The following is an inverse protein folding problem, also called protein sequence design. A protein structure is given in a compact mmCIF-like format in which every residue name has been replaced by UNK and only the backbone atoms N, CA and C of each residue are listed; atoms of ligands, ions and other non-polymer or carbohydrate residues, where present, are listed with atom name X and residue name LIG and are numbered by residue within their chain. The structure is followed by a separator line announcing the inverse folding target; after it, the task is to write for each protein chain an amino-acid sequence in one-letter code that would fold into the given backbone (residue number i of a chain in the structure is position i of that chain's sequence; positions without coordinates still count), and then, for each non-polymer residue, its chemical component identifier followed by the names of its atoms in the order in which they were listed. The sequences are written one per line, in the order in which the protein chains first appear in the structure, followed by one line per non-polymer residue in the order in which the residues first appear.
data_IF_280503805865
#
_entry.id   IF_280503805865
#
_cell.length_a   1.000
_cell.length_b   1.000
_cell.length_c   1.000
_cell.angle_alpha   90.00
_cell.angle_beta   90.00
_cell.angle_gamma   90.00
#
_symmetry.space_group_name_H-M   'P 1'
#
loop_
_entity.id
_entity.type
_entity.pdbx_description
1 polymer ?
#
# COMPACT_ATOMS: atom_id res chain seq x y z
N UNK A 1 -3.06 2.65 -14.85
CA UNK A 1 -3.54 1.66 -13.91
C UNK A 1 -5.16 1.62 -13.98
N UNK A 2 -5.71 2.38 -14.41
CA UNK A 2 -7.09 1.73 -15.56
C UNK A 2 -7.17 1.03 -16.55
N UNK A 3 -6.35 0.82 -17.41
CA UNK A 3 -6.34 -0.05 -18.34
C UNK A 3 -5.59 -1.58 -17.90
N UNK A 4 -4.80 -1.73 -16.49
CA UNK A 4 -4.07 -2.55 -16.45
C UNK A 4 -5.11 -3.90 -14.85
N UNK A 5 -5.86 -2.59 -14.31
CA UNK A 5 -6.64 -3.13 -13.22
C UNK A 5 -7.75 -3.19 -13.23
N UNK A 6 -8.87 -4.63 -12.78
CA UNK A 6 -10.32 -4.02 -12.96
C UNK A 6 -10.58 -3.18 -12.04
N UNK A 7 -9.85 -3.39 -10.61
CA UNK A 7 -10.02 -2.35 -9.34
C UNK A 7 -9.00 -2.01 -8.41
N UNK A 8 -9.00 -0.41 -7.82
CA UNK A 8 -8.09 -0.42 -6.90
C UNK A 8 -9.08 -0.08 -5.60
N UNK A 9 -8.99 -1.31 -4.90
CA UNK A 9 -10.26 -1.40 -3.85
C UNK A 9 -9.32 -1.10 -2.28
N UNK A 10 -9.71 0.18 -1.30
CA UNK A 10 -9.80 -0.13 -0.21
C UNK A 10 -10.58 -0.99 0.79
N UNK A 11 -10.27 -1.33 2.12
CA UNK A 11 -10.98 -1.82 2.90
C UNK A 11 -11.95 -0.80 3.84
N UNK A 12 -12.85 -1.14 3.72
CA UNK A 12 -13.83 0.17 4.31
C UNK A 12 -13.22 0.41 5.66
N UNK A 13 -12.89 -0.31 6.67
CA UNK A 13 -12.84 0.31 7.98
C UNK A 13 -11.12 0.30 7.77
N UNK A 14 -10.30 0.36 6.90
CA UNK A 14 -8.79 0.30 6.77
C UNK A 14 -8.25 1.77 6.13
N UNK A 15 -9.68 2.82 6.32
CA UNK A 15 -9.08 4.03 5.68
C UNK A 15 -7.98 4.91 6.96
N UNK A 16 -7.17 5.65 6.12
CA UNK A 16 -5.94 6.44 7.53
C UNK A 16 -6.50 7.12 7.93
N UNK A 17 -6.11 7.04 9.14
CA UNK A 17 -6.49 7.23 10.09
C UNK A 17 -4.95 8.95 10.20
N UNK A 18 -5.43 10.24 10.02
CA UNK A 18 -4.38 11.24 10.05
C UNK A 18 -4.27 12.21 11.86
N UNK A 19 -3.09 12.48 12.23
CA UNK A 19 -3.17 13.50 12.46
C UNK A 19 -2.35 14.53 12.08
N UNK A 20 -3.29 15.85 12.15
CA UNK A 20 -2.83 16.90 11.62
C UNK A 20 -1.90 17.77 12.32
N UNK A 21 -0.74 18.01 11.46
CA UNK A 21 0.35 18.94 12.44
C UNK A 21 1.93 17.61 12.71
N UNK A 22 1.48 16.31 11.85
CA UNK A 22 2.29 15.69 12.11
C UNK A 22 3.14 14.91 10.92
N UNK A 23 4.18 14.76 10.99
CA UNK A 23 4.48 14.44 9.81
C UNK A 23 4.36 12.67 9.22
N UNK A 24 3.75 12.17 8.69
CA UNK A 24 3.47 10.81 8.53
C UNK A 24 4.58 9.70 7.83
N UNK A 25 5.05 8.73 8.19
CA UNK A 25 5.56 7.45 7.61
C UNK A 25 4.71 6.43 7.20
N UNK A 26 4.58 6.56 6.26
CA UNK A 26 3.61 4.88 5.60
C UNK A 26 4.97 3.98 5.01
N UNK A 27 4.08 2.85 5.67
CA UNK A 27 5.29 1.77 5.60
C UNK A 27 4.36 0.65 5.14
N UNK A 28 4.81 -0.25 4.03
CA UNK A 28 4.33 -0.60 3.12
C UNK A 28 4.68 -2.52 1.93
N UNK A 29 3.76 -3.32 2.52
CA UNK A 29 4.74 -4.37 1.87
C UNK A 29 5.11 -4.30 0.44
N UNK A 30 6.46 -4.76 0.33
CA UNK A 30 6.64 -4.43 -1.44
C UNK A 30 6.15 -5.52 -2.36
N UNK A 31 4.93 -5.74 -2.70
CA UNK A 31 4.56 -7.31 -3.77
C UNK A 31 4.75 -7.20 -4.85
N UNK A 32 4.86 -5.86 -5.92
CA UNK A 32 5.04 -5.18 -7.47
C UNK A 32 5.84 -4.43 -7.67
N UNK A 33 5.98 -4.66 -8.74
CA UNK A 33 6.69 -3.17 -9.25
C UNK A 33 5.23 -1.73 -9.67
N UNK A 34 4.24 -2.16 -9.55
CA UNK A 34 2.89 -1.22 -9.30
C UNK A 34 3.02 -0.25 -8.25
N UNK A 35 3.97 -0.74 -6.90
CA UNK A 35 3.80 -0.43 -5.81
C UNK A 35 3.65 1.57 -5.55
N UNK A 36 4.49 1.94 -5.90
CA UNK A 36 4.98 3.48 -6.43
C UNK A 36 3.51 4.02 -6.83
N UNK A 37 3.07 3.62 -8.17
CA UNK A 37 1.69 4.31 -8.74
C UNK A 37 0.81 4.04 -7.71
N UNK A 38 0.71 3.13 -7.08
CA UNK A 38 -0.72 3.09 -6.23
C UNK A 38 -0.35 3.77 -4.61
N UNK A 39 0.91 4.20 -4.62
CA UNK A 39 1.42 4.93 -3.32
C UNK A 39 1.36 6.12 -4.05
N UNK A 40 1.32 6.84 -5.25
CA UNK A 40 0.99 8.02 -5.72
C UNK A 40 -0.80 8.28 -6.20
N UNK A 41 -1.15 7.28 -6.24
CA UNK A 41 -2.91 6.92 -6.31
C UNK A 41 -3.39 7.61 -4.37
N UNK A 42 -3.07 6.79 -3.86
CA UNK A 42 -3.38 6.94 -2.35
C UNK A 42 -3.03 8.50 -2.19
N UNK A 43 -1.55 9.13 -2.45
CA UNK A 43 -0.91 10.59 -1.84
C UNK A 43 -2.12 11.30 -2.39
N UNK A 44 -2.46 11.19 -3.64
CA UNK A 44 -3.84 12.33 -4.19
C UNK A 44 -5.04 12.13 -3.74
N UNK A 45 -5.18 10.81 -2.93
CA UNK A 45 -6.84 10.61 -2.11
C UNK A 45 -6.80 11.05 -0.92
N UNK A 46 -6.09 10.59 -0.03
CA UNK A 46 -5.61 10.76 1.15
C UNK A 46 -4.60 11.58 1.96
N UNK A 47 -3.67 11.82 1.18
CA UNK A 47 -2.15 12.74 1.66
C UNK A 47 -2.26 14.00 0.85
N UNK A 48 -3.24 14.94 0.16
CA UNK A 48 -3.61 15.54 -0.52
C UNK A 48 -2.45 17.08 -0.31
N UNK A 49 -2.94 17.32 0.87
CA UNK A 49 -2.16 18.49 1.71
C UNK A 49 -0.59 17.94 2.23
N UNK A 50 0.08 17.16 1.68
CA UNK A 50 1.42 16.83 2.12
C UNK A 50 2.65 16.32 1.05
N UNK A 51 3.71 16.59 1.11
CA UNK A 51 4.58 16.66 0.61
C UNK A 51 5.28 15.55 0.01
N UNK A 52 4.36 14.47 -0.59
CA UNK A 52 5.07 12.91 -0.68
C UNK A 52 6.55 12.58 -1.38
N UNK A 53 7.12 11.52 -0.49
CA UNK A 53 8.12 11.46 -0.81
C UNK A 53 8.24 10.10 -0.66
N UNK A 54 9.57 8.97 -1.67
CA UNK A 54 10.13 7.81 -1.65
C UNK A 54 11.59 7.50 -1.71
N UNK A 55 12.01 6.85 -0.85
CA UNK A 55 13.43 5.87 -1.37
C UNK A 55 13.08 5.03 -2.54
N UNK A 56 14.08 5.28 -3.57
CA UNK A 56 14.26 4.10 -4.33
C UNK A 56 15.48 3.89 -4.85
N UNK A 57 15.87 2.88 -5.45
CA UNK A 57 17.21 2.70 -5.33
C UNK A 57 17.79 3.80 -6.73
N UNK A 58 18.85 4.18 -6.04
CA UNK A 58 19.50 4.90 -6.82
C UNK A 58 20.11 4.99 -8.26
N UNK A 59 20.39 3.49 -9.00
CA UNK A 59 20.48 3.36 -10.40
C UNK A 59 19.39 3.55 -10.76
N UNK A 60 18.06 2.98 -10.60
CA UNK A 60 16.50 2.86 -11.05
C UNK A 60 16.26 4.61 -11.32
N UNK A 61 16.50 5.56 -9.97
CA UNK A 61 16.57 6.96 -10.45
C UNK A 61 17.04 7.76 -11.48
N UNK A 62 18.03 7.23 -11.66
CA UNK A 62 19.13 7.80 -12.69
C UNK A 62 18.46 6.83 -14.04
N UNK A 63 17.87 5.73 -13.86
CA UNK A 63 17.23 5.38 -15.14
C UNK A 63 15.84 6.00 -15.71
N UNK A 64 14.74 6.21 -14.30
CA UNK A 64 13.81 6.68 -14.69
C UNK A 64 13.55 7.77 -13.63
N UNK A 65 14.42 9.11 -14.37
CA UNK A 65 14.59 10.14 -13.77
C UNK A 65 13.01 11.12 -13.77
N UNK A 66 11.83 10.78 -14.10
CA UNK A 66 9.97 10.69 -13.82
C UNK A 66 10.16 10.95 -12.58
N UNK A 67 10.54 9.72 -11.84
CA UNK A 67 10.55 9.58 -10.23
C UNK A 67 10.81 10.94 -9.32
N UNK A 68 12.03 11.38 -9.76
CA UNK A 68 12.70 12.28 -8.98
C UNK A 68 11.67 13.49 -8.94
N UNK A 69 10.93 13.76 -10.19
CA UNK A 69 9.85 15.27 -9.93
C UNK A 69 8.57 14.49 -9.04
N UNK A 70 8.56 13.38 -8.75
CA UNK A 70 7.47 12.74 -7.77
C UNK A 70 7.55 12.51 -6.33
N UNK A 71 8.81 13.04 -6.08
CA UNK A 71 9.08 12.89 -4.95
C UNK A 71 9.94 12.17 -4.96
N UNK A 72 10.64 11.40 -5.35
CA UNK A 72 11.62 9.79 -5.31
C UNK A 72 12.54 10.53 -4.79
N UNK A 73 13.57 9.85 -4.08
CA UNK A 73 14.64 10.57 -3.77
C UNK A 73 15.67 9.14 -3.60
N UNK A 74 17.02 8.98 -4.38
CA UNK A 74 18.08 7.68 -4.88
C UNK A 74 18.64 6.99 -3.18
N UNK A 75 19.15 6.14 -3.59
CA UNK A 75 19.29 5.49 -2.11
C UNK A 75 20.00 4.10 -2.54
N UNK A 76 21.36 3.76 -2.37
CA UNK A 76 22.29 3.20 -2.49
C UNK A 76 22.65 1.80 -1.65
N UNK A 77 21.26 0.74 -2.11
CA UNK A 77 20.61 -0.44 -1.65
C UNK A 77 21.87 -1.10 -1.07
N UNK A 78 21.39 -1.73 0.18
CA UNK A 78 22.62 -2.70 0.66
C UNK A 78 24.16 -2.33 0.90
N UNK A 79 24.35 -0.88 1.51
CA UNK A 79 25.21 -0.31 1.42
C UNK A 79 25.21 0.65 3.09
N UNK A 80 26.39 0.57 3.88
CA UNK A 80 26.05 1.30 4.97
C UNK A 80 26.11 3.01 4.55
N UNK A 81 26.76 3.22 3.77
CA UNK A 81 26.50 4.53 3.25
C UNK A 81 25.05 4.78 3.01
N UNK A 82 24.20 4.37 2.10
CA UNK A 82 23.19 4.23 1.56
C UNK A 82 22.09 4.60 2.86
N UNK A 83 22.25 3.16 3.81
CA UNK A 83 21.56 3.28 4.77
C UNK A 83 21.66 4.79 5.90
N UNK A 84 22.73 5.55 5.96
CA UNK A 84 23.24 6.59 6.45
C UNK A 84 22.44 7.53 5.78
N UNK A 85 22.60 8.13 4.23
CA UNK A 85 21.98 8.95 3.35
C UNK A 85 20.03 8.75 3.68
N UNK A 86 19.64 7.83 3.59
CA UNK A 86 18.45 7.17 3.86
C UNK A 86 17.78 8.06 5.33
N UNK A 87 18.86 7.78 5.83
CA UNK A 87 18.37 8.41 7.39
C UNK A 87 18.77 9.70 7.58
N UNK A 88 19.55 10.49 6.82
CA UNK A 88 19.64 11.87 6.89
C UNK A 88 18.69 12.89 5.74
N UNK A 89 18.32 12.03 4.55
CA UNK A 89 17.28 12.48 4.08
C UNK A 89 16.13 12.51 4.46
N UNK A 90 15.77 11.24 5.52
CA UNK A 90 14.15 10.99 5.37
C UNK A 90 14.17 11.96 7.39
N UNK A 91 15.18 12.31 7.86
CA UNK A 91 15.38 12.88 8.70
C UNK A 91 14.78 14.52 8.66
N UNK A 92 15.25 15.26 7.48
CA UNK A 92 15.35 16.01 6.84
C UNK A 92 13.76 16.86 6.62
N UNK A 93 13.23 15.44 5.76
CA UNK A 93 11.71 15.14 5.01
C UNK A 93 10.87 15.28 6.15
N UNK A 94 10.89 14.75 7.66
CA UNK A 94 10.11 14.29 9.18
C UNK A 94 10.23 15.73 9.76
N UNK A 95 11.19 16.75 8.85
CA UNK A 95 11.12 18.37 10.12
C UNK A 95 9.67 18.79 9.40
N UNK A 96 9.49 18.56 8.42
CA UNK A 96 8.29 19.42 7.91
C UNK A 96 7.20 18.75 8.55
N UNK A 97 5.99 19.61 9.07
CA UNK A 97 5.09 18.88 9.66
C UNK A 97 3.84 18.38 8.29
N UNK A 98 3.94 18.48 7.38
CA UNK A 98 3.26 18.51 6.18
C UNK A 98 3.35 17.36 5.44
N UNK A 99 4.76 16.71 5.64
CA UNK A 99 5.62 15.64 5.25
C UNK A 99 4.95 14.20 5.15
N UNK A 100 5.50 13.95 3.74
CA UNK A 100 4.53 12.36 4.65
C UNK A 100 5.68 11.42 3.50
N UNK A 101 6.10 10.34 3.87
CA UNK A 101 7.24 9.24 3.67
C UNK A 101 6.61 8.10 3.35
N UNK A 102 6.84 7.90 2.53
CA UNK A 102 6.68 5.93 2.02
C UNK A 102 7.37 4.91 1.47
N UNK A 103 7.52 4.20 2.46
CA UNK A 103 9.01 3.25 2.52
C UNK A 103 8.07 1.93 2.58
N UNK A 104 9.12 1.11 1.82
CA UNK A 104 8.84 -0.02 1.88
C UNK A 104 10.35 -1.39 2.68
N UNK A 105 10.02 -1.14 3.81
CA UNK A 105 10.99 -1.86 4.54
C UNK A 105 11.67 -2.92 4.65
N UNK A 106 11.25 -3.75 3.57
CA UNK A 106 11.79 -4.84 3.33
C UNK A 106 12.81 -5.10 2.28
N UNK A 107 13.13 -3.87 1.55
CA UNK A 107 13.88 -3.48 0.90
C UNK A 107 13.99 -4.26 -0.30
N UNK A 108 13.18 -5.11 -0.81
CA UNK A 108 12.97 -6.17 -1.77
C UNK A 108 11.49 -6.26 -2.22
N UNK A 109 11.54 -6.73 -3.52
CA UNK A 109 10.20 -7.62 -3.78
C UNK A 109 9.99 -8.89 -2.99
N UNK A 110 8.46 -9.11 -1.96
CA UNK A 110 8.72 -10.09 -1.54
C UNK A 110 6.65 -10.10 -1.96
N UNK A 111 6.52 -11.10 -1.60
CA UNK A 111 5.06 -11.88 -1.58
C UNK A 111 4.50 -11.03 -0.05
N UNK A 112 2.97 -10.86 -0.25
CA UNK A 112 2.43 -10.35 0.53
C UNK A 112 2.16 -11.10 1.87
N UNK A 113 2.14 -12.63 1.39
CA UNK A 113 1.96 -13.92 2.81
C UNK A 113 3.07 -14.21 3.07
N UNK A 114 4.44 -14.11 2.97
CA UNK A 114 5.57 -14.17 3.10
C UNK A 114 5.80 -14.19 5.05
N UNK A 115 5.73 -14.92 5.45
CA UNK A 115 6.39 -15.06 7.07
C UNK A 115 7.83 -15.69 7.25
N UNK A 116 8.54 -15.27 8.36
CA UNK A 116 7.97 -14.61 8.95
C UNK A 116 8.29 -12.71 8.26
N UNK A 117 7.50 -11.83 8.60
CA UNK A 117 8.02 -10.53 7.89
C UNK A 117 9.56 -10.07 8.62
N UNK A 118 10.07 -9.43 7.42
CA UNK A 118 11.53 -9.11 8.01
C UNK A 118 11.82 -8.18 7.39
N UNK A 119 11.96 -6.53 7.81
CA UNK A 119 12.76 -5.62 7.94
C UNK A 119 13.96 -5.30 7.84
N UNK A 120 14.61 -4.64 6.86
CA UNK A 120 16.03 -3.93 7.20
C UNK A 120 15.76 -2.89 8.57
N UNK A 121 16.60 -2.82 9.18
CA UNK A 121 16.63 -1.71 10.11
C UNK A 121 16.57 -0.41 9.87
N UNK A 122 16.49 0.29 8.61
CA UNK A 122 16.34 1.79 8.83
C UNK A 122 14.96 1.96 9.33
N UNK A 123 14.27 1.78 9.36
CA UNK A 123 12.83 1.73 9.68
C UNK A 123 12.56 2.60 11.51
N UNK A 124 13.15 1.51 12.37
CA UNK A 124 12.98 1.24 13.52
C UNK A 124 14.41 2.38 14.13
N UNK A 125 15.17 2.61 12.99
CA UNK A 125 16.66 3.84 13.74
C UNK A 125 16.14 4.83 13.37
N UNK A 126 15.19 5.49 12.22
CA UNK A 126 14.51 6.13 11.99
C UNK A 126 13.44 6.85 13.42
N UNK A 127 12.60 5.79 13.22
CA UNK A 127 11.57 6.02 14.73
C UNK A 127 11.96 6.68 16.02
N UNK A 128 13.57 5.73 16.03
CA UNK A 128 14.46 6.02 16.97
C UNK A 128 14.81 7.77 17.11
N UNK A 129 14.93 8.08 15.83
CA UNK A 129 15.94 9.72 15.70
C UNK A 129 14.72 11.01 15.43
N UNK A 130 13.01 10.15 15.05
CA UNK A 130 12.26 11.03 15.32
C UNK A 130 11.60 12.02 15.86
N UNK A 131 11.42 13.22 16.46
CA UNK A 131 10.98 13.99 17.57
C UNK A 131 9.27 13.40 18.01
N UNK A 132 8.72 13.42 16.67
CA UNK A 132 7.24 13.17 16.52
C UNK A 132 6.88 12.86 14.94
N UNK A 133 6.20 11.79 14.79
CA UNK A 133 5.84 11.17 13.68
C UNK A 133 4.60 10.00 13.53
N UNK A 134 3.85 9.95 12.78
CA UNK A 134 3.29 8.76 13.05
C UNK A 134 3.12 7.71 11.83
N UNK A 135 3.34 6.59 12.46
CA UNK A 135 3.77 5.38 11.67
C UNK A 135 2.86 4.70 11.15
N UNK A 136 2.01 4.34 9.84
CA UNK A 136 1.01 4.18 9.29
C UNK A 136 1.54 2.72 8.34
N UNK A 137 1.22 1.91 8.90
CA UNK A 137 1.22 0.34 8.50
C UNK A 137 0.33 0.34 7.12
N UNK A 138 0.70 0.02 5.87
CA UNK A 138 -0.11 -0.26 4.75
C UNK A 138 -0.20 -1.56 3.89
N UNK A 139 -0.96 -2.57 3.94
CA UNK A 139 -1.07 -3.62 3.27
C UNK A 139 -1.67 -3.65 1.82
N UNK A 140 -0.73 -4.16 1.17
CA UNK A 140 -1.09 -4.13 -0.81
C UNK A 140 -1.12 -5.55 -0.81
N UNK A 141 -2.49 -5.75 -1.68
CA UNK A 141 -2.23 -7.18 -2.15
C UNK A 141 -3.06 -7.23 -3.36
N UNK A 142 -2.13 -7.99 -4.69
CA UNK A 142 -2.77 -8.02 -5.77
C UNK A 142 -3.67 -9.64 -6.16
N UNK A 143 -4.21 -9.55 -6.46
CA UNK A 143 -5.18 -10.81 -6.32
C UNK A 143 -6.18 -10.71 -7.93
N UNK A 144 -6.47 -11.97 -8.69
CA UNK A 144 -7.48 -12.05 -9.23
C UNK A 144 -8.72 -12.66 -8.57
N UNK A 145 -9.97 -12.03 -8.90
CA UNK A 145 -11.49 -12.38 -8.96
C UNK A 145 -11.88 -13.02 -10.06
N UNK A 146 -13.28 -12.20 -10.37
CA UNK A 146 -14.08 -13.10 -11.42
C UNK A 146 -13.34 -12.46 -12.55
N UNK A 147 -12.83 -11.07 -12.69
CA UNK A 147 -12.72 -10.39 -14.13
C UNK A 147 -10.81 -10.76 -14.42
N UNK A 148 -10.92 -10.81 -15.50
CA UNK A 148 -9.97 -10.73 -16.48
C UNK A 148 -8.59 -10.39 -16.44
N UNK A 149 -9.11 -8.81 -15.27
CA UNK A 149 -8.09 -8.05 -14.93
C UNK A 149 -7.81 -7.99 -13.29
N UNK A 150 -6.50 -8.15 -12.79
CA UNK A 150 -6.81 -7.88 -11.19
C UNK A 150 -7.27 -7.26 -10.34
N UNK A 151 -7.48 -7.02 -9.45
CA UNK A 151 -7.71 -6.17 -8.61
C UNK A 151 -6.14 -5.79 -7.46
N UNK A 152 -6.30 -4.42 -7.26
CA UNK A 152 -5.49 -3.94 -6.47
C UNK A 152 -6.30 -3.78 -5.13
N UNK A 153 -6.20 -4.47 -4.10
CA UNK A 153 -6.33 -4.29 -2.56
C UNK A 153 -5.82 -3.55 -1.55
N UNK A 154 -6.42 -3.19 -0.52
CA UNK A 154 -5.47 -1.95 0.29
C UNK A 154 -6.29 -2.17 1.12
N UNK A 155 -5.25 -1.85 2.45
CA UNK A 155 -5.85 -1.44 3.83
C UNK A 155 -4.56 -1.04 4.62
N UNK A 156 -5.09 0.36 5.32
CA UNK A 156 -4.36 0.86 6.52
C UNK A 156 -4.94 -0.15 7.71
N UNK A 157 -3.40 0.39 8.86
CA UNK A 157 -3.91 -0.28 10.18
C UNK A 157 -3.78 1.18 10.74
N UNK A 158 -3.98 0.75 12.02
CA UNK A 158 -3.91 1.75 13.06
C UNK A 158 -2.71 2.59 13.21
N UNK A 159 -2.36 3.76 12.96
CA UNK A 159 -1.20 4.88 13.23
C UNK A 159 -0.40 4.43 14.83
N UNK A 160 0.97 4.36 14.28
CA UNK A 160 1.81 4.38 15.65
C UNK A 160 2.37 5.63 15.88
N UNK A 161 2.21 6.37 17.21
CA UNK A 161 2.45 7.33 16.91
C UNK A 161 3.53 7.60 17.80
N UNK A 162 4.64 8.09 17.66
CA UNK A 162 6.18 8.06 18.46
C UNK A 162 6.05 9.58 18.50
N UNK A 163 6.91 9.94 19.56
CA UNK A 163 7.01 10.97 20.32
C UNK A 163 8.33 11.05 22.00
N UNK A 164 9.27 11.76 21.63
CA UNK A 164 10.86 11.48 22.03
C UNK A 164 10.88 11.54 23.77
N UNK A 165 9.60 11.44 24.45
CA UNK A 165 9.14 11.59 25.68
C UNK A 165 9.61 9.92 26.22
N UNK A 166 9.74 9.10 25.60
CA UNK A 166 10.11 7.52 25.85
C UNK A 166 9.86 7.05 24.37
N UNK A 167 11.53 6.62 23.82
CA UNK A 167 11.78 6.64 22.78
C UNK A 167 12.14 4.57 22.91
N UNK A 168 11.44 3.99 22.01
CA UNK A 168 11.70 2.27 21.88
C UNK A 168 13.14 2.71 21.17
N UNK A 169 14.09 1.47 21.51
CA UNK A 169 15.63 0.90 20.87
C UNK A 169 14.97 0.93 19.22
N UNK A 170 15.69 0.76 18.42
CA UNK A 170 15.54 0.60 16.89
C UNK A 170 15.18 -0.61 16.58
N UNK A 171 15.53 -2.31 17.16
CA UNK A 171 14.64 -3.38 17.01
C UNK A 171 13.46 -3.39 17.80
N UNK A 172 12.73 -2.97 19.20
CA UNK A 172 11.98 -3.24 19.14
C UNK A 172 10.37 -2.20 18.63
N UNK A 173 11.28 -0.75 18.19
CA UNK A 173 10.44 -0.11 16.77
C UNK A 173 10.25 -0.99 16.13
N UNK A 174 11.19 -1.33 15.41
CA UNK A 174 11.07 -2.41 13.84
C UNK A 174 10.35 -3.51 14.27
N UNK A 175 10.04 -4.84 15.37
CA UNK A 175 9.37 -5.60 15.65
C UNK A 175 8.06 -5.01 15.51
N UNK A 176 7.96 -3.75 16.74
CA UNK A 176 6.54 -3.10 16.50
C UNK A 176 5.77 -2.91 15.15
N UNK A 177 6.62 -2.20 14.21
CA UNK A 177 6.61 -2.58 13.16
C UNK A 177 5.73 -3.38 12.15
N UNK A 178 6.72 -4.31 12.04
CA UNK A 178 6.53 -5.55 11.65
C UNK A 178 5.22 -6.80 11.72
N UNK A 179 5.06 -6.29 13.15
CA UNK A 179 3.77 -6.62 13.71
C UNK A 179 2.57 -6.26 13.40
N UNK A 180 2.60 -5.13 13.10
CA UNK A 180 1.84 -4.56 12.79
C UNK A 180 1.54 -4.35 11.47
N UNK A 181 2.56 -4.45 10.76
CA UNK A 181 2.13 -4.39 9.21
C UNK A 181 1.70 -5.87 9.09
N UNK A 182 1.74 -6.84 10.12
CA UNK A 182 1.79 -8.38 9.19
C UNK A 182 -0.03 -8.39 9.88
N UNK A 183 -0.58 -8.20 10.98
CA UNK A 183 -1.47 -8.25 11.31
C UNK A 183 -2.43 -7.18 9.97
N UNK A 184 -2.09 -6.12 9.54
CA UNK A 184 -2.80 -5.53 8.04
C UNK A 184 -2.82 -6.61 7.37
N UNK A 185 -1.67 -7.07 6.71
CA UNK A 185 -1.77 -8.22 6.33
C UNK A 185 -2.39 -9.36 5.82
N UNK A 186 -2.56 -9.81 7.27
CA UNK A 186 -3.54 -10.72 7.38
C UNK A 186 -5.10 -10.61 7.29
N UNK A 187 -5.36 -9.68 8.10
CA UNK A 187 -6.78 -8.57 7.96
C UNK A 187 -7.11 -9.10 6.40
N UNK A 188 -6.16 -7.70 5.77
CA UNK A 188 -6.35 -7.59 4.24
C UNK A 188 -6.88 -9.64 3.62
N UNK A 189 -5.78 -9.98 3.91
CA UNK A 189 -5.78 -11.90 3.00
C UNK A 189 -7.31 -12.05 3.74
N UNK A 190 -7.74 -12.03 5.09
CA UNK A 190 -8.85 -12.38 5.19
C UNK A 190 -10.16 -12.26 4.59
N UNK A 191 -10.26 -10.77 4.21
CA UNK A 191 -10.87 -10.21 3.53
C UNK A 191 -10.97 -9.99 1.63
N UNK A 192 -9.43 -10.18 1.50
CA UNK A 192 -9.68 -10.41 -0.37
C UNK A 192 -9.72 -12.00 -0.25
N UNK A 193 -10.05 -12.78 0.47
CA UNK A 193 -10.53 -14.21 0.67
C UNK A 193 -11.91 -14.53 0.73
N UNK A 194 -12.53 -13.68 1.03
CA UNK A 194 -14.18 -13.29 1.44
C UNK A 194 -14.67 -13.28 0.59
N UNK A 195 -14.20 -12.06 -0.42
CA UNK A 195 -14.63 -11.20 -1.84
C UNK A 195 -15.96 -10.70 -1.71
N UNK A 196 -16.47 -10.29 -0.42
CA UNK A 196 -17.65 -9.52 0.51
C UNK A 196 -17.83 -7.90 -0.62
N UNK A 197 -18.25 -7.77 -1.68
CA UNK A 197 -18.53 -6.26 -2.20
C UNK A 197 -18.62 -4.87 -1.18
N UNK A 198 -19.38 -5.68 -0.56
CA UNK A 198 -19.99 -4.51 0.71
C UNK A 198 -18.48 -3.92 1.69
N UNK A 199 -17.62 -5.19 1.90
CA UNK A 199 -16.40 -4.46 2.92
C UNK A 199 -15.22 -3.64 2.45
N UNK A 200 -15.61 -3.15 0.35
CA UNK A 200 -14.97 -2.15 0.34
C UNK A 200 -15.33 -1.00 -0.32
N UNK A 201 -14.74 0.04 -0.26
CA UNK A 201 -14.56 1.25 -1.16
C UNK A 201 -13.95 1.30 -2.01
N UNK A 202 -14.44 1.36 -3.79
CA UNK A 202 -13.63 1.29 -5.21
C UNK A 202 -13.15 2.98 -5.06
N UNK A 203 -11.79 2.79 -5.12
CA UNK A 203 -11.15 4.31 -5.43
C UNK A 203 -10.84 4.61 -6.77
N UNK A 204 -10.43 3.26 -7.65
CA UNK A 204 -10.14 3.27 -9.20
C UNK A 204 -10.76 2.23 -9.57
N UNK A 205 -12.10 2.18 -10.60
CA UNK A 205 -12.60 1.41 -11.36
C UNK A 205 -11.71 1.56 -13.06
N UNK A 206 -11.53 0.56 -13.53
CA UNK A 206 -10.13 0.05 -14.63
C UNK A 206 -11.54 0.40 -15.81
N UNK A 207 -11.63 0.54 -17.16
CA UNK A 207 -12.01 0.97 -18.54
C UNK A 207 -12.44 -0.58 -18.58
N UNK A 208 -13.38 -1.15 -18.18
CA UNK A 208 -14.31 -2.84 -18.28
C UNK A 208 -14.30 -2.53 -20.44
N UNK A 209 -13.60 -3.27 -21.09
CA UNK A 209 -14.29 -4.05 -21.93
C UNK A 209 -15.00 -5.08 -22.35
N UNK A 210 -14.63 -6.00 -21.51
CA UNK A 210 -15.24 -7.72 -21.71
C UNK A 210 -17.32 -7.65 -20.79
N UNK A 211 -17.15 -6.81 -19.59
CA UNK A 211 -18.33 -6.97 -19.47
C UNK A 211 -19.37 -6.85 -20.71
N UNK A 212 -19.95 -6.09 -21.09
CA UNK A 212 -20.26 -5.75 -22.36
C UNK A 212 -20.80 -7.06 -23.11
N UNK A 213 -19.65 -7.68 -23.36
CA UNK A 213 -20.46 -8.60 -24.16
C UNK A 213 -20.96 -9.70 -23.71
N UNK A 214 -19.90 -10.17 -22.57
CA UNK A 214 -20.42 -10.83 -21.86
C UNK A 214 -21.39 -11.26 -21.21
N UNK A 215 -22.22 -9.51 -20.79
CA UNK A 215 -23.60 -9.49 -20.39
C UNK A 215 -24.30 -9.36 -21.45
N UNK A 216 -24.12 -8.93 -22.58
CA UNK A 216 -25.01 -8.82 -23.80
C UNK A 216 -25.30 -10.64 -24.26
N UNK A 217 -24.50 -11.49 -24.00
CA UNK A 217 -24.41 -12.96 -24.14
C UNK A 217 -25.15 -13.19 -23.45
N UNK A 218 -24.77 -13.41 -22.00
CA UNK A 218 -26.12 -13.85 -20.41
C UNK A 218 -27.33 -12.86 -20.84
N UNK A 219 -27.85 -11.76 -21.02
CA UNK A 219 -28.92 -11.50 -21.35
C UNK A 219 -29.55 -12.46 -22.71
N UNK A 220 -28.72 -12.19 -23.87
CA UNK A 220 -29.14 -13.06 -25.03
C UNK A 220 -30.18 -14.35 -24.60
N UNK A 221 -28.68 -15.12 -23.96
CA UNK A 221 -29.16 -16.80 -23.44
C UNK A 221 -30.40 -16.38 -22.47
N UNK A 222 -30.29 -15.80 -21.71
CA UNK A 222 -31.47 -15.40 -20.80
C UNK A 222 -33.32 -15.30 -21.51
N UNK A 223 -32.81 -14.57 -22.77
CA UNK A 223 -34.48 -14.30 -23.26
C UNK A 223 -34.43 -15.85 -24.23
N UNK A 224 -33.44 -16.21 -24.70
CA UNK A 224 -33.70 -17.09 -25.19
C UNK A 224 -33.94 -18.98 -24.65
N UNK A 225 -33.92 -18.79 -23.17
CA UNK A 225 -34.34 -19.73 -22.40
C UNK A 225 -35.87 -19.50 -22.11
N UNK A 226 -36.16 -18.79 -21.87
CA UNK A 226 -38.05 -18.64 -21.79
C UNK A 226 -38.81 -19.92 -20.48
N UNK A 227 -37.31 -19.53 -19.62
CA UNK A 227 -38.42 -20.99 -18.64
C UNK A 227 -37.83 -19.99 -17.40
N UNK A 228 -38.47 -19.88 -15.82
CA UNK A 228 -38.49 -19.53 -14.66
C UNK A 228 -36.64 -19.89 -14.14
N UNK A 229 -36.32 -18.86 -13.77
CA UNK A 229 -35.35 -18.21 -13.11
C UNK A 229 -35.74 -19.05 -11.19
N UNK A 230 -34.85 -20.26 -11.33
CA UNK A 230 -34.29 -20.70 -9.80
C UNK A 230 -33.31 -20.26 -9.32
N UNK A 231 -33.12 -19.37 -8.52
CA UNK A 231 -32.44 -18.91 -7.47
C UNK A 231 -31.96 -20.02 -5.85
N UNK A 232 -30.92 -20.51 -6.82
CA UNK A 232 -29.81 -21.23 -5.87
C UNK A 232 -28.58 -21.64 -7.19
N UNK A 233 -27.60 -20.80 -6.28
CA UNK A 233 -25.83 -21.98 -6.26
C UNK A 233 -25.24 -21.25 -5.19
N UNK A 234 -25.65 -21.94 -3.90
CA UNK A 234 -24.11 -22.66 -3.22
C UNK A 234 -23.81 -23.66 -3.59
N UNK A 235 -22.69 -23.95 -3.16
CA UNK A 235 -22.12 -25.07 -3.32
C UNK A 235 -20.90 -25.34 -4.86
N UNK A 236 -19.65 -24.02 -4.50
CA UNK A 236 -18.56 -25.18 -4.00
C UNK A 236 -17.45 -24.32 -3.83
#
# INVERSE_FOLDING_TARGET
MRRHFHSVRLLANGAPRERRGWPVVVYLNHSAWWDPLVCLLLARQFFRQRDSYGPIDADALQRYQFFRRLGFFGVANGTVRGAADFLDQARGILAAENSALWLTPQGKFADGRARPLRFQSGLGRLARRTRRAAFLPLAIEYTFWEERLPEVLLSFGEPLFFEAARPLSAPESTQLFESALASVQDQLAAASQRRNPEEWQILLRGHVGTNRVYDLWRRARAKFHGRAFRAAHSDL
#
